data_IF_405159622388
#
_entry.id   IF_405159622388
#
_cell.length_a   1.000
_cell.length_b   1.000
_cell.length_c   1.000
_cell.angle_alpha   90.00
_cell.angle_beta   90.00
_cell.angle_gamma   90.00
#
_symmetry.space_group_name_H-M   'P 1'
#
loop_
_entity.id
_entity.type
_entity.pdbx_description
1 polymer ?
#
# COMPACT_ATOMS: atom_id res chain seq x y z
N UNK A 1 23.39 -6.07 13.52
CA UNK A 1 24.23 -6.31 12.57
C UNK A 1 23.45 -7.45 11.60
N UNK A 2 22.60 -7.05 10.83
CA UNK A 2 21.69 -7.83 9.70
C UNK A 2 22.54 -8.74 8.78
N UNK A 3 23.24 -9.61 9.26
CA UNK A 3 23.92 -10.49 8.27
C UNK A 3 23.14 -11.24 7.08
N UNK A 4 23.56 -10.54 5.95
CA UNK A 4 22.75 -10.86 4.99
C UNK A 4 23.33 -12.21 4.43
N UNK A 5 22.82 -13.29 4.54
CA UNK A 5 23.63 -14.68 3.79
C UNK A 5 23.36 -14.52 2.52
N UNK A 6 24.05 -14.55 1.57
CA UNK A 6 24.21 -14.97 0.09
C UNK A 6 23.15 -16.51 -0.17
N UNK A 7 22.21 -16.46 -0.39
CA UNK A 7 21.69 -18.21 -0.60
C UNK A 7 21.79 -18.58 -2.31
N UNK A 8 22.01 -17.55 -3.01
CA UNK A 8 21.87 -18.35 -4.30
C UNK A 8 22.89 -19.58 -4.84
N UNK A 9 22.14 -20.75 -5.24
CA UNK A 9 23.02 -21.39 -5.66
C UNK A 9 23.02 -22.88 -4.40
N UNK A 10 22.91 -22.19 -3.30
CA UNK A 10 23.42 -22.77 -2.12
C UNK A 10 22.19 -23.95 -1.58
N UNK A 11 22.60 -25.27 -1.64
CA UNK A 11 21.55 -26.55 -0.91
C UNK A 11 21.47 -26.18 0.24
N UNK A 12 20.26 -25.86 0.35
CA UNK A 12 19.39 -26.17 1.81
C UNK A 12 18.50 -26.93 2.18
N UNK A 13 18.20 -27.61 2.81
CA UNK A 13 17.99 -29.14 3.23
C UNK A 13 16.96 -28.51 4.45
N UNK A 14 15.68 -28.25 4.25
CA UNK A 14 14.73 -27.72 4.73
C UNK A 14 14.34 -29.12 5.40
N UNK A 15 14.45 -29.06 7.11
CA UNK A 15 13.78 -30.63 7.80
C UNK A 15 11.99 -29.76 8.61
N UNK A 16 11.34 -30.52 8.13
CA UNK A 16 10.25 -30.56 7.84
C UNK A 16 8.66 -30.59 7.34
N UNK A 17 7.66 -30.76 8.13
CA UNK A 17 6.06 -31.24 7.21
C UNK A 17 5.86 -30.04 6.07
N UNK A 18 5.26 -30.82 5.19
CA UNK A 18 4.74 -29.51 3.90
C UNK A 18 4.29 -28.41 4.70
N UNK A 19 3.38 -29.07 5.42
CA UNK A 19 2.96 -27.72 5.65
C UNK A 19 3.43 -26.79 6.41
N UNK A 20 4.06 -27.40 7.73
CA UNK A 20 4.86 -26.46 8.80
C UNK A 20 6.02 -25.95 8.11
N UNK A 21 6.51 -26.21 6.80
CA UNK A 21 7.89 -25.95 6.55
C UNK A 21 7.34 -24.74 5.05
N UNK A 22 6.10 -24.51 4.79
CA UNK A 22 5.89 -24.00 3.61
C UNK A 22 6.57 -22.35 3.40
N UNK A 23 6.23 -21.49 4.31
CA UNK A 23 7.30 -20.56 4.29
C UNK A 23 8.56 -20.47 4.46
N UNK A 24 9.44 -21.25 4.98
CA UNK A 24 10.37 -21.61 4.71
C UNK A 24 11.06 -22.18 3.59
N UNK A 25 10.12 -22.66 3.12
CA UNK A 25 10.37 -23.32 1.85
C UNK A 25 10.36 -22.50 0.94
N UNK A 26 9.91 -21.26 0.83
CA UNK A 26 9.03 -20.81 -0.07
C UNK A 26 10.32 -18.98 -0.02
N UNK A 27 10.37 -18.85 1.40
CA UNK A 27 11.41 -17.67 1.44
C UNK A 27 12.97 -18.16 1.23
N UNK A 28 13.63 -19.03 1.57
CA UNK A 28 14.55 -19.97 0.85
C UNK A 28 14.68 -19.99 -0.88
N UNK A 29 13.84 -20.88 -1.24
CA UNK A 29 13.90 -20.51 -2.72
C UNK A 29 13.70 -19.26 -3.24
N UNK A 30 13.47 -18.13 -2.94
CA UNK A 30 13.01 -16.89 -3.33
C UNK A 30 14.48 -16.16 -3.23
N UNK A 31 14.88 -16.70 -2.17
CA UNK A 31 16.39 -15.85 -1.71
C UNK A 31 17.54 -16.72 -2.57
N UNK A 32 17.02 -17.52 -3.65
CA UNK A 32 17.82 -17.91 -4.96
C UNK A 32 18.48 -19.62 -4.61
N UNK A 33 18.05 -20.09 -3.43
CA UNK A 33 18.48 -20.97 -2.71
C UNK A 33 17.98 -22.57 -3.43
N UNK A 34 18.63 -23.24 -3.90
CA UNK A 34 18.38 -24.19 -4.40
C UNK A 34 18.17 -25.43 -3.00
N UNK A 35 16.63 -25.71 -2.87
CA UNK A 35 15.70 -26.23 -1.24
C UNK A 35 15.63 -27.60 -1.89
N UNK A 36 15.94 -28.58 -0.70
CA UNK A 36 15.51 -29.67 -0.84
C UNK A 36 14.55 -29.90 0.76
N UNK A 37 13.58 -30.38 0.56
CA UNK A 37 12.74 -31.04 1.97
C UNK A 37 13.26 -32.00 2.13
N UNK A 38 13.25 -32.69 4.08
CA UNK A 38 13.58 -33.63 4.63
C UNK A 38 12.24 -33.63 5.63
N UNK A 39 11.66 -34.85 6.30
CA UNK A 39 10.79 -35.10 7.40
C UNK A 39 11.00 -36.49 8.43
N UNK A 40 11.37 -37.66 7.41
CA UNK A 40 11.93 -38.65 8.19
C UNK A 40 13.26 -39.46 8.48
N UNK A 41 13.82 -39.10 7.01
CA UNK A 41 15.01 -39.06 7.15
C UNK A 41 15.54 -37.88 5.92
N UNK A 42 17.11 -37.73 6.04
CA UNK A 42 17.99 -37.07 5.35
C UNK A 42 18.65 -37.49 4.74
N UNK A 43 18.86 -37.08 3.42
CA UNK A 43 19.64 -37.35 2.34
C UNK A 43 20.95 -36.39 2.42
N UNK A 44 22.19 -37.24 2.97
CA UNK A 44 23.11 -36.08 3.22
C UNK A 44 24.05 -36.67 1.73
N UNK A 45 23.97 -37.56 1.39
CA UNK A 45 24.56 -37.62 -0.13
C UNK A 45 24.39 -36.98 -0.80
N UNK A 46 23.19 -35.45 -0.73
CA UNK A 46 23.18 -34.51 -1.60
C UNK A 46 24.06 -33.36 -0.95
N UNK A 47 24.70 -33.66 0.01
CA UNK A 47 25.73 -32.39 1.05
C UNK A 47 24.69 -31.10 0.60
N UNK A 48 24.26 -30.86 1.58
CA UNK A 48 23.42 -29.47 1.98
C UNK A 48 24.43 -28.75 2.35
N UNK A 49 24.76 -27.51 2.06
CA UNK A 49 25.63 -26.12 2.26
C UNK A 49 24.74 -25.65 3.47
N UNK A 50 23.39 -25.97 4.05
CA UNK A 50 22.54 -25.40 5.08
C UNK A 50 22.00 -26.33 5.50
N UNK A 51 21.81 -26.35 6.64
CA UNK A 51 20.34 -27.52 7.02
C UNK A 51 19.50 -26.49 8.17
N UNK A 52 17.98 -26.02 7.04
CA UNK A 52 16.75 -25.50 8.12
C UNK A 52 16.49 -26.26 9.03
N UNK A 53 16.34 -25.69 10.25
CA UNK A 53 15.03 -26.97 11.24
C UNK A 53 14.11 -26.03 11.47
N UNK A 54 13.30 -26.97 11.12
CA UNK A 54 11.36 -25.95 11.52
C UNK A 54 10.58 -27.17 12.30
N UNK A 55 10.79 -28.65 11.72
CA UNK A 55 10.10 -29.40 12.78
C UNK A 55 10.98 -30.90 12.84
N UNK A 56 10.75 -31.41 13.24
CA UNK A 56 11.41 -32.92 13.17
C UNK A 56 11.81 -33.81 14.69
N UNK A 57 12.36 -35.12 14.31
CA UNK A 57 12.41 -35.74 15.61
C UNK A 57 14.24 -35.68 16.12
N UNK A 58 14.01 -35.75 17.28
CA UNK A 58 15.37 -35.68 18.10
C UNK A 58 16.48 -36.71 17.56
N UNK A 59 16.12 -37.47 16.71
CA UNK A 59 16.63 -38.59 16.41
C UNK A 59 17.53 -38.07 15.38
N UNK A 60 16.66 -37.33 14.08
CA UNK A 60 16.93 -36.16 13.06
C UNK A 60 18.20 -35.58 13.35
N UNK A 61 17.90 -35.12 14.93
CA UNK A 61 18.54 -33.53 14.80
C UNK A 61 20.06 -33.76 15.26
N UNK A 62 20.07 -34.95 16.13
CA UNK A 62 21.47 -35.61 16.43
C UNK A 62 22.34 -36.21 15.24
N UNK A 63 21.64 -36.10 14.13
CA UNK A 63 22.33 -36.69 12.59
C UNK A 63 22.93 -35.55 12.04
N UNK A 64 22.04 -34.31 11.87
CA UNK A 64 23.09 -33.18 11.93
C UNK A 64 23.88 -32.67 12.58
N UNK A 65 23.46 -32.64 13.65
CA UNK A 65 24.70 -32.20 14.33
C UNK A 65 26.05 -32.71 14.34
N UNK A 66 26.01 -34.39 14.16
CA UNK A 66 27.03 -34.96 13.98
C UNK A 66 28.16 -34.30 12.76
N UNK A 67 27.08 -34.23 11.72
CA UNK A 67 28.01 -34.05 9.92
C UNK A 67 28.84 -32.42 10.44
N UNK A 68 28.42 -31.75 11.41
CA UNK A 68 28.95 -30.23 11.05
C UNK A 68 28.47 -29.35 9.97
N UNK A 69 27.25 -29.60 9.44
CA UNK A 69 26.90 -28.92 8.67
C UNK A 69 26.23 -27.51 9.25
N UNK A 70 25.94 -26.31 8.69
CA UNK A 70 25.95 -24.92 9.94
C UNK A 70 24.30 -25.56 9.48
N UNK A 71 23.73 -25.45 10.63
CA UNK A 71 22.01 -25.22 11.05
C UNK A 71 21.42 -23.98 11.59
N UNK A 72 20.70 -24.05 11.20
CA UNK A 72 19.70 -22.87 11.80
C UNK A 72 17.64 -22.92 12.12
N UNK A 73 17.66 -22.93 12.97
CA UNK A 73 16.25 -22.79 13.65
C UNK A 73 14.95 -21.94 13.22
N UNK A 74 14.23 -22.13 12.46
CA UNK A 74 13.11 -21.27 11.88
C UNK A 74 11.72 -21.95 12.54
N UNK A 75 10.83 -21.27 13.16
CA UNK A 75 9.50 -21.38 13.25
C UNK A 75 8.54 -21.73 12.27
N UNK A 76 8.08 -22.91 12.59
CA UNK A 76 6.86 -23.27 11.93
C UNK A 76 5.90 -22.63 11.31
N UNK A 77 5.04 -22.47 10.12
CA UNK A 77 4.39 -21.99 9.90
C UNK A 77 2.56 -22.68 10.65
N UNK A 78 2.28 -21.95 11.29
CA UNK A 78 0.51 -22.32 11.87
C UNK A 78 -0.11 -23.29 11.22
N UNK A 79 -0.44 -24.44 11.81
CA UNK A 79 -1.45 -25.54 11.38
C UNK A 79 -2.64 -25.09 11.86
N UNK A 80 -3.37 -24.69 11.13
CA UNK A 80 -4.47 -24.06 11.15
C UNK A 80 -5.74 -24.74 10.17
N UNK A 81 -6.63 -25.39 10.65
CA UNK A 81 -7.68 -25.37 9.75
C UNK A 81 -8.08 -24.21 8.74
N UNK A 82 -8.24 -23.10 9.15
CA UNK A 82 -8.42 -22.04 9.21
C UNK A 82 -7.68 -20.77 8.99
N UNK A 83 -6.87 -20.26 8.38
CA UNK A 83 -5.74 -19.25 8.32
C UNK A 83 -6.56 -18.02 8.71
N UNK A 84 -5.80 -16.99 8.19
CA UNK A 84 -6.75 -15.29 8.41
C UNK A 84 -5.62 -14.41 7.87
N UNK A 85 -7.36 -13.56 7.52
CA UNK A 85 -7.07 -12.48 6.56
C UNK A 85 -6.22 -11.13 6.89
N UNK A 86 -5.58 -10.73 6.79
CA UNK A 86 -4.89 -9.49 7.23
C UNK A 86 -5.42 -8.36 6.01
N UNK A 87 -5.99 -7.58 6.56
CA UNK A 87 -6.54 -6.04 5.43
C UNK A 87 -5.33 -4.98 6.03
N UNK A 88 -4.39 -4.83 4.98
CA UNK A 88 -3.48 -4.46 5.47
C UNK A 88 -2.89 -2.95 4.41
N UNK A 89 -2.94 -1.58 5.06
CA UNK A 89 -3.12 -0.58 4.41
C UNK A 89 -1.11 -0.37 4.40
N UNK A 90 -0.47 -0.35 3.08
CA UNK A 90 0.52 -0.08 2.37
C UNK A 90 1.36 1.41 2.52
N UNK A 91 0.38 2.28 2.73
CA UNK A 91 0.42 3.70 2.28
C UNK A 91 0.86 4.42 0.95
N UNK A 92 1.15 5.61 0.72
CA UNK A 92 0.53 6.32 0.05
C UNK A 92 1.76 5.78 -1.65
N UNK A 93 2.48 4.99 -1.05
CA UNK A 93 3.28 4.60 -2.73
C UNK A 93 5.03 4.14 -2.07
N UNK A 94 5.50 5.33 -1.27
CA UNK A 94 7.00 4.92 -0.76
C UNK A 94 6.79 4.06 0.59
N UNK A 95 7.75 2.91 0.07
CA UNK A 95 7.83 1.57 1.14
C UNK A 95 8.29 2.21 2.62
N UNK A 96 9.10 3.39 2.65
CA UNK A 96 9.13 4.27 4.13
C UNK A 96 8.22 4.28 5.22
N UNK A 97 7.14 4.34 3.83
CA UNK A 97 5.81 5.42 5.07
C UNK A 97 4.56 3.31 5.18
N UNK A 98 5.36 2.57 5.05
CA UNK A 98 4.49 1.44 5.39
C UNK A 98 5.03 0.93 7.08
N UNK A 99 3.86 0.67 7.43
CA UNK A 99 3.94 0.77 9.40
C UNK A 99 4.87 -0.49 9.51
N UNK A 100 5.33 -0.80 10.11
CA UNK A 100 5.62 -1.83 11.05
C UNK A 100 5.19 -2.92 11.20
N UNK A 101 3.95 -2.75 11.23
CA UNK A 101 2.49 -3.95 11.12
C UNK A 101 2.42 -4.57 9.65
N UNK A 102 2.61 -3.57 8.84
CA UNK A 102 2.55 -3.80 7.55
C UNK A 102 3.79 -4.69 7.13
N UNK A 103 4.71 -4.53 7.39
CA UNK A 103 5.85 -5.68 6.63
C UNK A 103 5.74 -6.80 7.86
N UNK A 104 5.56 -7.00 9.06
CA UNK A 104 5.27 -8.09 9.90
C UNK A 104 4.53 -8.82 9.00
N UNK A 105 2.91 -8.17 9.00
CA UNK A 105 1.90 -9.11 7.93
C UNK A 105 2.54 -9.46 6.75
N UNK A 106 3.39 -8.69 5.80
CA UNK A 106 3.79 -9.39 4.56
C UNK A 106 4.81 -10.26 4.51
N UNK A 107 5.74 -10.28 5.82
CA UNK A 107 6.59 -11.44 6.15
C UNK A 107 6.11 -13.01 6.57
N UNK A 108 4.85 -12.55 6.95
CA UNK A 108 4.19 -13.74 7.94
C UNK A 108 3.20 -14.33 6.70
N UNK A 109 3.26 -13.97 5.55
CA UNK A 109 2.08 -14.31 4.56
C UNK A 109 2.52 -15.31 3.94
N UNK A 110 0.95 -16.48 3.34
CA UNK A 110 1.19 -17.43 2.45
C UNK A 110 0.76 -16.64 1.21
N UNK A 111 -0.12 -15.79 0.87
CA UNK A 111 -0.70 -15.32 -0.08
C UNK A 111 -0.56 -13.86 -0.11
N UNK A 112 -0.56 -12.74 -0.95
CA UNK A 112 -0.95 -11.44 -0.89
C UNK A 112 -1.11 -10.86 -1.99
N UNK A 113 -2.29 -10.58 -2.07
CA UNK A 113 -3.48 -10.38 -2.89
C UNK A 113 -2.93 -8.40 -2.50
N UNK A 114 -2.88 -7.84 -3.82
CA UNK A 114 -2.04 -6.33 -3.88
C UNK A 114 -2.96 -5.84 -5.72
N UNK A 115 -3.21 -4.31 -4.99
CA UNK A 115 -3.51 -3.50 -6.37
C UNK A 115 -2.42 -2.67 -6.12
N UNK A 116 -2.55 -1.94 -7.47
CA UNK A 116 -1.40 -0.72 -7.59
C UNK A 116 -1.22 0.57 -7.07
N UNK A 117 -2.78 0.99 -6.20
CA UNK A 117 -2.41 2.36 -5.42
C UNK A 117 -1.29 2.36 -4.27
N UNK A 118 -0.81 1.25 -4.64
CA UNK A 118 -0.15 1.23 -3.25
C UNK A 118 1.52 0.85 -3.51
N UNK A 119 2.71 0.62 -2.68
CA UNK A 119 4.12 0.10 -2.99
C UNK A 119 3.75 -1.24 -3.42
N UNK A 120 3.97 -1.83 -4.56
CA UNK A 120 4.28 -2.73 -4.67
C UNK A 120 5.53 -3.16 -5.44
N UNK A 121 6.17 -2.59 -5.77
CA UNK A 121 7.75 -3.06 -6.61
C UNK A 121 8.55 -3.99 -5.59
N UNK A 122 8.59 -4.15 -4.52
CA UNK A 122 9.59 -4.73 -3.39
C UNK A 122 8.69 -5.85 -2.85
N UNK A 123 7.49 -5.92 -3.52
CA UNK A 123 6.19 -7.28 -2.53
C UNK A 123 7.23 -8.66 -2.17
N UNK A 124 8.08 -9.21 -3.78
CA UNK A 124 9.13 -10.15 -3.74
C UNK A 124 9.85 -10.04 -2.81
N UNK A 125 10.37 -9.15 -2.33
CA UNK A 125 11.53 -8.80 -1.14
C UNK A 125 10.90 -8.79 0.58
N UNK A 126 9.69 -7.74 0.64
CA UNK A 126 8.85 -8.33 2.09
C UNK A 126 7.89 -9.22 1.96
N UNK A 127 7.93 -9.84 1.31
CA UNK A 127 6.55 -11.23 1.27
C UNK A 127 7.19 -12.24 0.58
N UNK A 128 8.65 -12.98 0.92
CA UNK A 128 9.25 -13.31 0.10
C UNK A 128 8.81 -15.08 -0.07
N UNK A 129 8.07 -15.76 1.33
CA UNK A 129 7.57 -16.51 1.06
C UNK A 129 5.90 -17.10 0.52
N UNK A 130 5.34 -15.87 0.32
CA UNK A 130 3.97 -15.36 -0.40
C UNK A 130 4.13 -15.71 -1.39
N UNK A 131 3.06 -16.11 -2.14
CA UNK A 131 2.13 -16.41 -3.61
C UNK A 131 2.12 -14.69 -3.78
N UNK A 132 2.17 -14.47 -4.53
CA UNK A 132 1.64 -12.88 -4.98
C UNK A 132 0.57 -12.45 -6.51
N UNK A 133 -0.49 -12.35 -5.93
CA UNK A 133 -1.67 -12.36 -6.75
C UNK A 133 -1.99 -10.72 -7.34
N UNK A 134 -2.25 -10.23 -8.32
CA UNK A 134 -2.08 -8.95 -8.80
C UNK A 134 -3.35 -9.09 -9.00
N UNK A 135 -4.05 -8.02 -7.61
CA UNK A 135 -6.06 -7.93 -8.09
C UNK A 135 -6.30 -6.56 -8.51
N UNK A 136 -5.17 -5.82 -9.28
CA UNK A 136 -5.74 -4.67 -9.55
C UNK A 136 -6.09 -4.52 -11.18
N UNK A 137 -6.64 -3.26 -11.59
CA UNK A 137 -6.96 -2.75 -12.85
C UNK A 137 -5.34 -3.42 -13.80
N UNK A 138 -5.45 -4.40 -15.02
CA UNK A 138 -4.20 -4.20 -15.89
C UNK A 138 -4.91 -3.66 -16.85
N UNK A 139 -3.70 -2.65 -17.69
CA UNK A 139 -4.10 -2.34 -18.91
C UNK A 139 -4.63 -3.38 -20.30
N UNK A 140 -5.93 -3.51 -20.49
CA UNK A 140 -6.64 -4.37 -21.72
C UNK A 140 -7.39 -5.31 -20.83
N UNK A 141 -7.09 -5.81 -19.52
CA UNK A 141 -8.00 -6.57 -19.04
C UNK A 141 -8.99 -5.84 -18.12
N UNK A 142 -10.31 -6.45 -17.57
CA UNK A 142 -11.35 -5.87 -17.34
C UNK A 142 -10.90 -6.15 -15.79
N UNK A 143 -11.22 -5.19 -14.96
CA UNK A 143 -10.60 -5.19 -13.31
C UNK A 143 -11.80 -6.17 -12.32
N UNK A 144 -10.78 -7.22 -12.01
CA UNK A 144 -11.09 -7.97 -10.81
C UNK A 144 -12.51 -7.65 -10.24
N UNK A 145 -13.95 -7.94 -10.35
CA UNK A 145 -14.61 -7.18 -9.00
C UNK A 145 -14.27 -7.21 -8.35
N UNK A 146 -14.70 -6.15 -7.24
CA UNK A 146 -14.41 -6.83 -5.46
C UNK A 146 -15.29 -7.85 -5.18
N UNK A 147 -16.10 -8.22 -5.48
CA UNK A 147 -16.79 -9.66 -4.96
C UNK A 147 -15.74 -10.62 -5.19
N UNK A 148 -14.95 -11.02 -6.55
CA UNK A 148 -13.90 -11.73 -6.80
C UNK A 148 -13.00 -11.70 -6.03
N UNK A 149 -12.49 -10.59 -5.49
CA UNK A 149 -11.11 -10.46 -4.33
C UNK A 149 -11.41 -10.95 -3.15
N UNK A 150 -12.92 -10.46 -2.52
CA UNK A 150 -13.35 -10.72 -1.82
C UNK A 150 -13.41 -12.24 -1.69
N UNK A 151 -13.94 -13.37 -2.59
CA UNK A 151 -14.32 -14.44 -2.80
C UNK A 151 -12.72 -15.43 -2.72
N UNK A 152 -11.95 -15.21 -3.47
CA UNK A 152 -10.19 -15.21 -3.24
C UNK A 152 -9.69 -15.37 -1.85
N UNK A 153 -9.96 -13.88 -1.14
CA UNK A 153 -9.65 -14.04 -0.30
C UNK A 153 -9.61 -14.71 0.86
N UNK A 154 -11.35 -15.17 1.09
CA UNK A 154 -11.76 -16.05 1.52
C UNK A 154 -11.33 -17.45 1.79
N UNK A 155 -11.60 -17.95 0.35
CA UNK A 155 -11.25 -18.95 -0.24
C UNK A 155 -9.76 -19.44 0.35
N UNK A 156 -8.74 -18.64 0.19
CA UNK A 156 -7.59 -19.26 0.25
C UNK A 156 -7.48 -19.12 2.10
N UNK A 157 -8.12 -18.41 2.87
CA UNK A 157 -7.86 -18.55 4.16
C UNK A 157 -8.83 -19.72 4.97
N UNK A 158 -9.51 -20.00 3.60
CA UNK A 158 -10.41 -21.20 4.14
C UNK A 158 -9.31 -22.57 4.02
N UNK A 159 -8.10 -22.55 2.73
CA UNK A 159 -7.14 -23.63 2.95
C UNK A 159 -6.57 -23.78 3.81
N UNK A 160 -6.56 -22.66 5.19
CA UNK A 160 -5.61 -22.92 5.90
C UNK A 160 -4.21 -21.89 5.97
N UNK A 161 -4.83 -20.84 4.91
CA UNK A 161 -3.30 -20.04 4.28
C UNK A 161 -3.70 -18.65 5.63
N UNK A 162 -2.21 -18.27 5.87
CA UNK A 162 -2.28 -16.77 6.08
C UNK A 162 -2.13 -15.80 5.18
N UNK A 163 -3.30 -15.14 4.79
CA UNK A 163 -3.93 -14.09 3.44
C UNK A 163 -3.36 -12.68 3.60
N UNK A 164 -2.54 -11.84 2.90
CA UNK A 164 -2.76 -10.67 3.21
C UNK A 164 -3.37 -9.46 2.26
N UNK A 165 -4.30 -8.52 2.41
CA UNK A 165 -4.72 -8.01 1.00
C UNK A 165 -4.00 -6.76 1.66
N UNK A 166 -3.27 -6.27 0.33
CA UNK A 166 -2.49 -4.88 0.84
C UNK A 166 -2.79 -3.88 -0.34
N UNK A 167 -3.08 -3.23 0.33
CA UNK A 167 -4.34 -1.75 -0.11
C UNK A 167 -3.51 -0.48 0.25
N UNK A 168 -3.14 0.27 -1.14
CA UNK A 168 -2.82 1.44 -1.39
C UNK A 168 -3.45 2.37 -0.16
N UNK A 169 -2.51 3.41 -0.02
CA UNK A 169 -2.79 4.25 1.56
C UNK A 169 -3.57 3.41 2.98
N UNK A 170 -5.03 3.80 3.21
CA UNK A 170 -5.37 3.16 4.48
C UNK A 170 -6.66 2.24 3.97
N UNK A 171 -6.80 1.10 4.48
CA UNK A 171 -7.79 0.17 4.32
C UNK A 171 -9.49 0.65 3.96
N UNK A 172 -9.61 2.08 5.06
CA UNK A 172 -10.55 2.65 5.30
C UNK A 172 -10.91 3.76 5.14
N UNK A 173 -10.24 4.25 4.30
CA UNK A 173 -9.75 5.73 3.24
C UNK A 173 -10.45 5.39 2.18
N UNK A 174 -11.62 5.58 1.72
CA UNK A 174 -11.47 5.23 0.58
C UNK A 174 -11.58 3.61 -0.25
N UNK A 175 -11.00 2.86 0.50
CA UNK A 175 -10.05 1.77 0.25
C UNK A 175 -11.51 0.44 -0.12
N UNK A 176 -12.33 0.39 0.47
CA UNK A 176 -13.59 -0.71 0.72
C UNK A 176 -13.15 -1.66 1.44
N UNK A 177 -12.04 -1.29 2.52
CA UNK A 177 -11.78 -2.48 3.55
C UNK A 177 -12.87 -3.24 4.35
N UNK A 178 -13.97 -2.05 4.47
CA UNK A 178 -14.87 -3.04 5.37
C UNK A 178 -16.14 -3.70 4.84
N UNK A 179 -16.14 -3.82 3.27
CA UNK A 179 -16.41 -4.75 2.74
C UNK A 179 -15.88 -6.42 2.58
N UNK A 180 -14.76 -5.69 2.16
CA UNK A 180 -13.74 -7.11 2.58
C UNK A 180 -13.89 -8.05 3.96
N UNK A 181 -14.22 -6.83 4.87
CA UNK A 181 -14.40 -7.68 6.65
C UNK A 181 -15.65 -8.08 6.46
N UNK A 182 -16.15 -7.48 5.87
CA UNK A 182 -17.95 -8.10 5.89
C UNK A 182 -18.03 -9.48 5.18
N UNK A 183 -17.24 -9.83 4.19
CA UNK A 183 -16.63 -11.02 3.44
C UNK A 183 -16.49 -12.29 4.61
N UNK A 184 -15.22 -11.57 5.34
CA UNK A 184 -14.88 -12.74 6.18
C UNK A 184 -15.42 -13.03 7.35
N UNK A 185 -16.38 -11.78 8.00
CA UNK A 185 -17.22 -12.57 8.99
C UNK A 185 -18.26 -13.04 8.31
N UNK A 186 -18.90 -12.94 7.22
CA UNK A 186 -19.88 -13.93 6.88
C UNK A 186 -19.19 -15.56 6.81
N UNK A 187 -18.33 -15.61 6.13
CA UNK A 187 -17.24 -16.69 5.97
C UNK A 187 -16.67 -17.55 7.41
N UNK A 188 -16.94 -16.72 8.34
CA UNK A 188 -16.13 -16.80 9.66
C UNK A 188 -14.48 -17.37 9.58
N UNK A 189 -13.88 -16.21 8.24
CA UNK A 189 -12.72 -16.69 8.30
C UNK A 189 -11.95 -15.26 9.60
N UNK A 190 -11.32 -15.47 10.32
CA UNK A 190 -10.56 -14.62 11.57
C UNK A 190 -9.58 -13.24 10.71
N UNK A 191 -9.79 -12.12 10.83
CA UNK A 191 -8.93 -10.94 10.25
C UNK A 191 -8.53 -10.10 11.36
N UNK A 192 -7.61 -9.38 10.65
CA UNK A 192 -6.77 -8.42 11.35
C UNK A 192 -6.82 -7.47 10.46
N UNK A 193 -7.45 -6.29 10.72
CA UNK A 193 -7.05 -4.97 10.14
C UNK A 193 -5.74 -4.16 10.64
N UNK A 194 -4.39 -3.88 10.10
CA UNK A 194 -3.36 -2.65 9.75
C UNK A 194 -3.98 -1.58 9.09
N UNK A 195 -3.80 -0.49 10.47
CA UNK A 195 -4.19 0.73 9.43
C UNK A 195 -2.80 0.86 8.63
N UNK A 196 -2.75 1.99 7.14
CA UNK A 196 -2.09 2.63 6.58
C UNK A 196 -2.12 4.30 6.85
N UNK A 197 -0.89 4.60 6.18
CA UNK A 197 -1.00 6.04 5.76
C UNK A 197 -1.45 6.44 4.89
N UNK A 198 -2.58 7.14 5.31
CA UNK A 198 -3.53 7.60 4.19
C UNK A 198 -2.81 8.56 3.09
N UNK A 199 -3.00 8.70 1.88
CA UNK A 199 -3.22 9.56 0.91
C UNK A 199 -3.28 10.42 1.29
N UNK A 200 -4.64 10.82 1.68
CA UNK A 200 -5.53 12.13 2.08
C UNK A 200 -4.84 13.63 3.23
N UNK A 201 -4.02 12.74 3.70
CA UNK A 201 -2.74 13.52 5.19
C UNK A 201 -1.41 13.32 4.27
N UNK A 202 -0.93 12.25 3.77
CA UNK A 202 0.34 12.31 3.51
C UNK A 202 0.94 12.71 2.12
N UNK A 203 -0.14 12.38 1.07
CA UNK A 203 0.04 13.07 -0.39
C UNK A 203 0.02 14.76 -0.39
N UNK A 204 -0.90 15.45 0.66
CA UNK A 204 -0.55 17.28 0.88
C UNK A 204 1.12 17.52 1.44
N UNK A 205 1.56 16.68 2.59
CA UNK A 205 2.62 16.70 2.80
C UNK A 205 3.67 16.73 2.49
N UNK A 206 3.31 15.73 1.33
CA UNK A 206 5.04 15.52 0.45
C UNK A 206 4.68 16.69 -0.41
N UNK A 207 4.51 17.57 -0.73
CA UNK A 207 4.44 19.23 -1.23
C UNK A 207 4.52 20.27 -0.26
N UNK A 208 4.71 19.79 0.85
CA UNK A 208 4.80 20.68 2.05
C UNK A 208 3.53 21.32 2.34
N UNK A 209 2.50 21.11 1.96
CA UNK A 209 0.57 21.24 2.11
C UNK A 209 0.99 20.69 3.28
N UNK A 210 0.21 21.17 4.86
CA UNK A 210 -0.44 20.91 5.79
C UNK A 210 -1.76 20.66 5.62
N UNK A 211 -2.73 19.61 6.26
CA UNK A 211 -4.13 19.61 5.91
C UNK A 211 -5.11 20.29 7.23
N UNK A 212 -3.81 20.72 8.48
CA UNK A 212 -4.46 22.12 9.31
C UNK A 212 -3.41 22.44 9.49
N UNK A 213 -4.04 24.10 9.69
CA UNK A 213 -2.94 25.01 10.24
C UNK A 213 -3.52 25.75 11.54
N UNK A 214 -2.99 26.15 12.41
CA UNK A 214 -4.15 26.47 13.50
C UNK A 214 -4.73 27.98 13.52
N UNK A 215 -4.45 28.51 12.54
CA UNK A 215 -4.76 29.77 12.49
C UNK A 215 -5.17 30.43 10.62
N UNK A 216 -4.95 28.90 9.51
CA UNK A 216 -5.54 28.98 8.55
C UNK A 216 -6.77 27.97 8.48
N UNK A 217 -6.84 26.68 8.96
CA UNK A 217 -7.64 25.65 8.66
C UNK A 217 -7.64 24.87 10.03
N UNK A 218 -8.87 24.75 10.90
CA UNK A 218 -8.89 24.29 12.05
C UNK A 218 -10.22 22.92 11.41
N UNK A 219 -10.39 22.61 10.40
CA UNK A 219 -10.96 21.27 9.86
C UNK A 219 -10.65 21.10 8.61
N UNK A 220 -10.47 19.96 8.42
CA UNK A 220 -10.50 19.29 7.07
C UNK A 220 -11.61 18.34 7.01
N UNK A 221 -12.00 17.94 5.30
CA UNK A 221 -12.82 17.09 4.60
C UNK A 221 -12.17 16.20 3.86
N UNK A 222 -12.42 14.98 3.72
CA UNK A 222 -12.31 14.14 2.94
C UNK A 222 -12.93 13.76 1.93
N UNK A 223 -13.00 13.75 0.82
CA UNK A 223 -14.32 13.24 0.19
C UNK A 223 -13.68 12.84 -1.49
N UNK A 224 -14.59 11.58 -1.69
CA UNK A 224 -14.21 11.13 -3.38
C UNK A 224 -15.03 11.63 -3.83
N UNK A 225 -13.95 12.43 -5.25
CA UNK A 225 -14.73 12.76 -6.18
C UNK A 225 -14.53 11.91 -7.29
N UNK A 226 -14.98 10.22 -7.30
CA UNK A 226 -14.98 9.51 -8.27
C UNK A 226 -15.88 9.77 -9.23
N UNK A 227 -17.45 10.44 -8.22
CA UNK A 227 -18.59 10.77 -9.24
C UNK A 227 -18.58 12.09 -9.11
N UNK A 228 -19.21 12.89 -10.08
CA UNK A 228 -19.57 14.39 -9.64
C UNK A 228 -20.46 14.45 -8.36
N UNK A 229 -20.35 15.33 -7.46
CA UNK A 229 -21.30 16.21 -6.20
C UNK A 229 -22.61 16.68 -7.15
N UNK A 230 -23.35 16.49 -6.42
CA UNK A 230 -24.98 17.47 -6.78
C UNK A 230 -24.73 18.46 -6.37
N UNK A 231 -25.67 19.73 -6.74
CA UNK A 231 -25.68 20.98 -5.98
C UNK A 231 -25.36 21.31 -4.65
N UNK A 232 -26.15 20.73 -4.42
CA UNK A 232 -26.55 20.53 -2.38
C UNK A 232 -24.98 20.06 -1.68
N UNK A 233 -24.67 18.81 -2.64
CA UNK A 233 -23.09 18.42 -1.29
C UNK A 233 -22.07 19.68 -2.17
N UNK A 234 -21.89 20.09 -2.71
CA UNK A 234 -21.22 21.26 -3.37
C UNK A 234 -21.43 22.51 -2.40
N UNK A 235 -22.52 22.85 -1.93
CA UNK A 235 -23.01 24.09 -1.14
C UNK A 235 -22.86 23.22 0.35
N UNK A 236 -22.71 22.68 0.77
CA UNK A 236 -22.08 21.93 1.73
C UNK A 236 -20.60 22.23 2.20
N UNK A 237 -20.08 21.64 1.21
CA UNK A 237 -18.45 21.70 1.14
C UNK A 237 -18.07 23.12 1.05
N UNK A 238 -18.27 24.12 -0.13
CA UNK A 238 -18.31 25.37 0.32
C UNK A 238 -18.32 26.09 1.17
N UNK A 239 -19.71 25.98 2.17
CA UNK A 239 -20.37 26.35 3.55
C UNK A 239 -19.44 26.05 4.73
N UNK A 240 -19.12 25.00 4.93
CA UNK A 240 -17.89 23.67 5.74
C UNK A 240 -17.10 24.79 5.97
N UNK A 241 -16.68 25.51 4.97
CA UNK A 241 -15.14 25.78 5.11
C UNK A 241 -14.11 24.88 5.93
N UNK A 242 -12.74 25.32 5.54
CA UNK A 242 -11.36 24.75 6.17
C UNK A 242 -10.49 24.02 4.95
N UNK A 243 -10.48 23.31 5.12
CA UNK A 243 -9.37 22.55 4.05
C UNK A 243 -10.30 21.22 2.98
N UNK A 244 -10.59 20.98 1.96
CA UNK A 244 -10.75 20.00 1.44
C UNK A 244 -10.11 19.00 0.43
N UNK A 245 -9.62 18.31 0.28
CA UNK A 245 -8.94 16.92 0.20
C UNK A 245 -9.77 16.52 -0.81
N UNK A 246 -9.81 15.91 -1.82
CA UNK A 246 -10.80 15.08 -2.69
C UNK A 246 -9.93 13.86 -3.50
N UNK A 247 -10.08 12.92 -3.07
CA UNK A 247 -9.12 11.86 -3.50
C UNK A 247 -10.46 11.31 -4.72
N UNK A 248 -9.48 10.94 -5.54
CA UNK A 248 -10.09 10.42 -6.96
C UNK A 248 -10.78 10.89 -7.95
N UNK A 249 -10.41 12.34 -7.58
CA UNK A 249 -10.95 13.65 -8.37
C UNK A 249 -10.59 14.38 -9.58
N UNK A 250 -9.63 13.82 -10.16
CA UNK A 250 -9.29 13.97 -11.33
C UNK A 250 -10.11 14.33 -12.56
N UNK A 251 -11.13 13.05 -13.21
CA UNK A 251 -12.02 13.29 -14.10
C UNK A 251 -13.14 14.03 -13.58
N UNK A 252 -13.61 14.48 -12.53
CA UNK A 252 -14.36 15.10 -11.75
C UNK A 252 -13.85 16.71 -11.43
N UNK A 253 -12.78 17.29 -11.45
CA UNK A 253 -12.17 18.28 -11.83
C UNK A 253 -12.98 19.40 -12.09
N UNK A 254 -12.91 19.52 -13.30
CA UNK A 254 -13.83 20.45 -14.27
C UNK A 254 -15.28 20.95 -13.49
N UNK A 255 -16.10 19.76 -13.62
CA UNK A 255 -17.22 19.83 -12.99
C UNK A 255 -16.81 20.49 -11.51
N UNK A 256 -16.22 19.78 -10.23
CA UNK A 256 -16.21 19.78 -8.70
C UNK A 256 -15.85 21.70 -8.80
N UNK A 257 -15.05 21.96 -9.25
CA UNK A 257 -14.00 23.48 -9.09
C UNK A 257 -15.65 24.42 -9.58
N UNK A 258 -15.79 24.42 -11.11
CA UNK A 258 -17.54 25.30 -11.43
C UNK A 258 -18.31 25.02 -10.39
N UNK A 259 -18.75 23.84 -10.00
CA UNK A 259 -19.74 23.81 -9.05
C UNK A 259 -19.62 24.39 -7.39
N UNK A 260 -18.27 24.35 -7.01
CA UNK A 260 -17.76 24.84 -5.94
C UNK A 260 -18.04 26.71 -5.94
N UNK A 261 -17.32 26.97 -7.24
CA UNK A 261 -17.60 28.58 -7.34
C UNK A 261 -19.46 29.00 -7.35
N UNK A 262 -20.32 28.15 -7.90
CA UNK A 262 -21.72 28.60 -8.21
C UNK A 262 -21.94 28.57 -6.45
N UNK A 263 -21.22 27.46 -6.03
CA UNK A 263 -21.74 27.17 -4.54
C UNK A 263 -21.44 28.63 -3.21
N UNK A 264 -20.33 29.54 -3.62
CA UNK A 264 -20.00 30.72 -3.51
C UNK A 264 -18.64 30.45 -2.93
N UNK A 265 -17.79 29.63 -3.59
CA UNK A 265 -16.18 29.34 -3.01
C UNK A 265 -15.84 30.41 -4.19
N UNK A 266 -14.81 31.25 -3.34
CA UNK A 266 -14.55 32.57 -4.61
C UNK A 266 -12.97 32.02 -5.32
N UNK A 267 -13.04 32.16 -6.18
CA UNK A 267 -12.08 32.13 -7.86
C UNK A 267 -10.62 32.20 -7.08
N UNK A 268 -9.81 33.33 -6.12
CA UNK A 268 -8.36 33.07 -5.94
C UNK A 268 -8.49 32.19 -4.57
N UNK A 269 -8.97 31.37 -3.99
CA UNK A 269 -9.14 30.40 -3.32
C UNK A 269 -8.22 28.76 -4.14
N UNK A 270 -7.25 28.66 -2.88
CA UNK A 270 -5.86 28.13 -3.02
C UNK A 270 -6.38 26.42 -3.54
N UNK A 271 -5.44 26.09 -4.38
CA UNK A 271 -5.44 24.73 -5.22
C UNK A 271 -4.52 24.12 -5.53
N UNK A 272 -4.24 22.86 -4.88
CA UNK A 272 -3.32 22.47 -5.40
C UNK A 272 -3.18 20.95 -5.40
N UNK A 273 -2.98 20.22 -6.76
CA UNK A 273 -2.81 18.59 -7.54
C UNK A 273 -1.57 18.21 -7.20
N UNK A 274 -1.40 17.08 -6.31
CA UNK A 274 -0.28 16.57 -6.41
C UNK A 274 -0.31 15.31 -6.77
N UNK A 275 0.27 14.88 -7.86
CA UNK A 275 0.20 13.36 -8.57
C UNK A 275 1.15 12.53 -8.07
N UNK A 276 1.33 11.23 -7.57
CA UNK A 276 2.01 10.30 -7.30
C UNK A 276 3.25 10.53 -6.36
N UNK A 277 2.29 11.30 -5.58
CA UNK A 277 3.01 11.55 -4.29
C UNK A 277 3.82 10.91 -3.68
N UNK A 278 4.77 11.02 -2.90
CA UNK A 278 5.45 10.41 -2.60
C UNK A 278 6.63 9.38 -3.45
N UNK A 279 6.11 9.36 -4.78
CA UNK A 279 7.07 8.58 -5.82
C UNK A 279 8.06 9.76 -6.16
N UNK A 280 9.17 9.20 -7.04
CA UNK A 280 10.00 9.45 -7.92
C UNK A 280 9.50 10.61 -8.71
N UNK A 281 7.73 10.76 -9.55
CA UNK A 281 7.89 10.96 -10.55
C UNK A 281 6.49 11.77 -9.99
N UNK A 282 6.72 12.34 -8.41
CA UNK A 282 5.90 13.30 -8.03
C UNK A 282 5.77 14.71 -8.87
N UNK A 283 4.81 14.94 -8.72
CA UNK A 283 4.31 16.65 -9.64
C UNK A 283 3.16 17.39 -8.82
N UNK A 284 3.73 18.19 -8.59
CA UNK A 284 2.87 19.32 -7.61
C UNK A 284 2.41 20.91 -8.86
N UNK A 285 1.03 21.19 -8.17
CA UNK A 285 0.75 21.71 -9.34
C UNK A 285 0.00 22.51 -8.38
N UNK A 286 0.36 24.54 -8.36
CA UNK A 286 0.04 25.12 -7.34
C UNK A 286 -1.05 26.23 -7.91
N UNK A 287 -2.85 26.42 -7.68
CA UNK A 287 -3.78 27.56 -8.79
C UNK A 287 -4.12 28.07 -7.60
N UNK A 288 -5.27 28.61 -8.04
CA UNK A 288 -6.53 28.42 -7.52
C UNK A 288 -7.89 28.04 -8.18
N UNK A 289 -9.28 28.21 -7.65
CA UNK A 289 -10.40 27.12 -7.71
C UNK A 289 -10.83 28.12 -9.54
N UNK A 290 -10.23 29.37 -9.59
CA UNK A 290 -11.20 30.06 -10.61
C UNK A 290 -9.80 30.00 -12.09
N UNK A 291 -8.53 29.05 -11.17
CA UNK A 291 -7.60 29.54 -12.31
C UNK A 291 -7.80 28.00 -12.87
N UNK A 292 -7.24 26.85 -12.14
CA UNK A 292 -7.13 25.89 -12.85
C UNK A 292 -7.74 25.52 -14.21
N UNK A 293 -9.16 25.56 -14.64
CA UNK A 293 -10.03 25.92 -16.01
C UNK A 293 -8.94 25.92 -16.95
N UNK A 294 -8.20 27.22 -16.60
CA UNK A 294 -7.57 27.26 -18.04
C UNK A 294 -6.50 26.59 -17.96
N UNK A 295 -5.72 26.08 -17.27
CA UNK A 295 -4.63 25.21 -16.51
C UNK A 295 -4.71 23.87 -17.62
N UNK A 296 -5.98 23.09 -17.22
CA UNK A 296 -6.02 21.84 -17.64
C UNK A 296 -5.88 21.42 -18.72
N UNK A 297 -5.68 21.59 -20.18
CA UNK A 297 -5.28 21.46 -21.09
C UNK A 297 -4.01 21.42 -21.46
N UNK A 298 -3.20 21.98 -21.07
CA UNK A 298 -1.68 22.25 -20.48
C UNK A 298 -0.93 21.09 -19.50
N UNK A 299 -1.77 21.21 -18.32
CA UNK A 299 -1.56 20.26 -17.09
C UNK A 299 -1.59 18.27 -17.39
N UNK A 300 -3.05 18.67 -18.24
CA UNK A 300 -3.33 17.31 -18.32
C UNK A 300 -3.26 16.11 -17.08
N UNK A 301 -3.77 16.41 -15.98
CA UNK A 301 -3.88 15.94 -14.57
C UNK A 301 -3.96 13.80 -14.71
N UNK A 302 -2.77 13.33 -13.99
CA UNK A 302 -3.42 11.66 -14.07
C UNK A 302 -3.42 11.57 -12.95
N UNK A 303 -4.15 10.28 -12.71
CA UNK A 303 -4.25 9.48 -11.59
C UNK A 303 -3.05 8.54 -11.48
N UNK A 304 -3.07 8.18 -10.27
CA UNK A 304 -3.20 9.29 -8.82
C UNK A 304 -2.81 10.00 -8.61
N UNK A 305 -3.68 10.95 -8.29
CA UNK A 305 -3.32 12.54 -7.59
C UNK A 305 -4.27 12.78 -6.37
N UNK A 306 -3.94 13.59 -5.19
CA UNK A 306 -4.98 14.37 -4.48
C UNK A 306 -4.66 16.01 -4.76
N UNK A 307 -6.01 16.03 -4.32
CA UNK A 307 -6.53 17.53 -4.57
C UNK A 307 -7.13 17.83 -3.86
N UNK A 308 -6.09 18.90 -2.88
CA UNK A 308 -6.31 20.14 -1.84
C UNK A 308 -6.84 21.57 -1.98
N UNK A 309 -7.96 22.07 -1.83
CA UNK A 309 -8.29 23.02 -2.14
C UNK A 309 -8.56 23.82 -0.68
N UNK A 310 -8.03 25.03 -0.18
CA UNK A 310 -8.17 25.73 0.98
C UNK A 310 -6.91 26.62 1.29
N UNK A 311 -7.01 27.81 2.09
CA UNK A 311 -5.86 28.54 2.40
C UNK A 311 -4.07 27.56 2.81
N UNK A 312 -4.65 26.27 3.62
CA UNK A 312 -3.36 25.53 3.80
C UNK A 312 -2.48 25.69 2.35
N UNK A 313 -2.86 25.72 1.33
CA UNK A 313 -1.94 25.30 0.14
C UNK A 313 -1.23 26.67 0.00
N UNK A 314 -1.11 27.91 0.74
CA UNK A 314 -0.76 28.86 1.09
C UNK A 314 0.79 28.29 1.34
N UNK A 315 1.04 27.60 2.35
CA UNK A 315 1.78 27.37 3.31
C UNK A 315 2.62 26.39 2.74
N UNK A 316 2.83 25.79 0.98
CA UNK A 316 3.24 24.76 0.60
C UNK A 316 4.52 25.40 0.75
N UNK A 317 5.99 24.40 1.02
CA UNK A 317 7.14 24.68 0.69
C UNK A 317 7.69 23.51 -0.39
N UNK A 318 7.80 24.44 -1.71
CA UNK A 318 8.05 23.54 -2.89
C UNK A 318 9.71 23.60 -2.59
N UNK A 319 10.46 22.53 -2.17
CA UNK A 319 11.44 22.01 -2.39
C UNK A 319 11.43 21.65 -4.11
N UNK A 320 11.03 22.35 -4.95
CA UNK A 320 12.00 22.79 -6.42
C UNK A 320 13.68 23.12 -6.08
N UNK A 321 14.75 22.25 -5.75
CA UNK A 321 15.82 22.18 -5.17
C UNK A 321 16.41 22.24 -6.91
N UNK A 322 15.30 23.10 -7.28
CA UNK A 322 16.50 23.69 -9.40
C UNK A 322 15.94 24.64 -10.03
N UNK A 323 15.16 25.66 -9.69
CA UNK A 323 14.41 26.86 -10.43
C UNK A 323 14.13 27.84 -9.38
N UNK A 324 14.84 28.51 -9.59
CA UNK A 324 14.22 29.73 -8.44
C UNK A 324 13.21 31.07 -9.20
N UNK A 325 13.08 30.46 -10.24
CA UNK A 325 11.79 31.68 -11.39
C UNK A 325 10.67 30.75 -11.05
N UNK A 326 10.24 29.42 -10.88
CA UNK A 326 9.07 28.88 -10.34
C UNK A 326 8.48 28.98 -9.27
N UNK A 327 8.99 29.79 -8.01
CA UNK A 327 8.54 30.50 -6.65
C UNK A 327 8.45 31.29 -7.25
N UNK A 328 8.74 32.32 -8.04
CA UNK A 328 8.25 33.89 -8.21
C UNK A 328 7.36 33.93 -8.95
N UNK A 329 6.69 33.02 -9.72
CA UNK A 329 5.99 33.04 -10.72
C UNK A 329 4.66 32.55 -9.89
N UNK A 330 4.59 31.57 -9.32
CA UNK A 330 3.75 31.00 -8.22
C UNK A 330 2.93 32.21 -7.41
N UNK A 331 3.76 32.30 -6.46
CA UNK A 331 3.76 34.12 -5.64
C UNK A 331 3.27 35.18 -6.31
N UNK A 332 3.92 35.86 -7.40
CA UNK A 332 3.65 37.20 -8.01
C UNK A 332 1.48 36.77 -8.30
N UNK A 333 1.68 35.46 -9.13
CA UNK A 333 0.19 35.24 -9.81
C UNK A 333 -0.24 35.00 -8.78
N UNK A 334 -0.47 35.47 -7.08
CA UNK A 334 -1.56 35.06 -6.15
C UNK A 334 -1.60 36.66 -5.67
N UNK A 335 -0.68 37.48 -6.19
CA UNK A 335 -0.76 38.75 -5.19
C UNK A 335 -0.65 40.01 -6.36
N UNK A 336 -1.06 39.66 -7.60
CA UNK A 336 -2.08 40.56 -8.76
C UNK A 336 -3.40 40.40 -8.88
#
# INVERSE_FOLDING_TARGET
MQLSLDLTGRRVLVVGTASGARRVLARYRAAGAIVARAQEWLDLAWRPDLVVWVEGSASLRAVVDRHGIWTVDEAPAALRSVGRVSIVGGGPGDPELMTLAAHRALREADVVLFDRLGPHDGLAEWAPGAELIDVGKTPGHHAVPQHEIERLMVSRALEGLDVVRLKGGDPFVFGRGSEEVRACRAAGVPFTIVPGVTSAISVPAAAGIPVTHREVSRAFTVVSGHAPFSDQELGHLAGLGGTLVVLMGVNTLPHLVAGLQRAGMTGDMPLAIVERGWSRDQRTTITSVGGVLGLLPDLAPRSPAVIVIGEVVRQAVCDDAGDPESIARAVDALTT
#
